data_IF_161494239132
#
_entry.id   IF_161494239132
#
_cell.length_a   1.000
_cell.length_b   1.000
_cell.length_c   1.000
_cell.angle_alpha   90.00
_cell.angle_beta   90.00
_cell.angle_gamma   90.00
#
_symmetry.space_group_name_H-M   'P 1'
#
loop_
_entity.id
_entity.type
_entity.pdbx_description
1 polymer ?
#
# COMPACT_ATOMS: atom_id res chain seq x y z
N UNK A 1 -14.94 33.60 -11.29
CA UNK A 1 -14.62 32.46 -10.25
C UNK A 1 -14.02 32.43 -9.51
N UNK A 2 -12.82 32.85 -9.63
CA UNK A 2 -11.36 32.66 -8.62
C UNK A 2 -12.01 33.75 -7.54
N UNK A 3 -12.48 34.95 -7.73
CA UNK A 3 -13.06 35.41 -6.69
C UNK A 3 -13.99 34.98 -5.57
N UNK A 4 -14.90 34.04 -6.06
CA UNK A 4 -15.66 33.31 -5.30
C UNK A 4 -15.35 32.38 -4.61
N UNK A 5 -13.75 31.58 -5.00
CA UNK A 5 -13.18 30.76 -4.67
C UNK A 5 -12.14 31.23 -3.32
N UNK A 6 -12.05 32.52 -3.45
CA UNK A 6 -11.29 33.07 -2.55
C UNK A 6 -11.63 33.73 -1.54
N UNK A 7 -12.71 33.95 -1.53
CA UNK A 7 -13.86 34.60 -0.83
C UNK A 7 -14.41 33.48 0.20
N UNK A 8 -14.92 32.00 -0.63
CA UNK A 8 -14.98 31.10 0.51
C UNK A 8 -13.53 30.39 1.49
N UNK A 9 -12.80 30.50 0.70
CA UNK A 9 -11.08 30.15 1.38
C UNK A 9 -10.72 31.09 2.33
N UNK A 10 -11.07 32.75 2.50
CA UNK A 10 -11.12 33.56 3.68
C UNK A 10 -12.16 33.03 4.66
N UNK A 11 -12.99 33.24 4.30
CA UNK A 11 -14.28 32.75 5.04
C UNK A 11 -13.86 31.52 5.92
N UNK A 12 -13.50 30.60 5.32
CA UNK A 12 -13.28 29.17 5.99
C UNK A 12 -11.94 29.45 6.37
N UNK A 13 -10.71 29.88 6.06
CA UNK A 13 -10.18 30.33 7.22
C UNK A 13 -10.14 31.53 8.77
N UNK A 14 -10.91 32.30 8.69
CA UNK A 14 -11.96 32.97 9.41
C UNK A 14 -12.41 32.48 10.91
N UNK A 15 -13.27 31.20 9.80
CA UNK A 15 -14.54 30.54 10.75
C UNK A 15 -13.65 29.51 11.37
N UNK A 16 -12.28 28.92 10.95
CA UNK A 16 -11.77 27.81 11.34
C UNK A 16 -10.60 28.73 12.76
N UNK A 17 -10.02 29.60 12.02
CA UNK A 17 -9.02 30.09 13.22
C UNK A 17 -10.07 30.69 14.28
N UNK A 18 -11.47 30.80 14.65
CA UNK A 18 -11.91 31.29 15.63
C UNK A 18 -12.73 30.54 16.38
N UNK A 19 -13.76 29.68 15.73
CA UNK A 19 -14.20 28.80 16.43
C UNK A 19 -13.83 27.09 15.21
N UNK A 20 -13.55 26.34 16.40
CA UNK A 20 -13.08 24.99 15.71
C UNK A 20 -14.16 24.14 15.85
N UNK A 21 -15.27 23.99 16.76
CA UNK A 21 -16.87 23.66 16.89
C UNK A 21 -17.88 24.37 15.13
N UNK A 22 -17.46 25.14 15.32
CA UNK A 22 -18.65 25.87 13.91
C UNK A 22 -17.89 25.58 12.88
N UNK A 23 -16.53 25.54 12.48
CA UNK A 23 -15.60 25.17 11.29
C UNK A 23 -16.13 23.89 11.16
N UNK A 24 -15.84 22.58 11.70
CA UNK A 24 -16.23 20.95 11.77
C UNK A 24 -17.69 21.18 11.26
N UNK A 25 -18.47 21.89 11.88
CA UNK A 25 -20.05 22.11 11.62
C UNK A 25 -20.16 22.27 10.12
N UNK A 26 -19.55 23.41 10.05
CA UNK A 26 -19.64 24.05 8.46
C UNK A 26 -19.19 23.23 7.53
N UNK A 27 -17.30 22.74 7.64
CA UNK A 27 -16.38 22.68 6.60
C UNK A 27 -15.85 21.12 6.91
N UNK A 28 -16.68 20.36 7.86
CA UNK A 28 -16.20 18.86 8.09
C UNK A 28 -15.05 19.29 8.36
N UNK A 29 -14.06 17.69 8.20
CA UNK A 29 -12.81 17.66 8.06
C UNK A 29 -11.81 18.03 7.18
N UNK A 30 -12.35 18.72 6.12
CA UNK A 30 -11.92 19.31 4.96
C UNK A 30 -10.51 20.37 5.37
N UNK A 31 -11.00 21.19 6.33
CA UNK A 31 -9.53 22.39 6.83
C UNK A 31 -8.14 21.21 7.42
N UNK A 32 -8.55 20.65 8.22
CA UNK A 32 -7.83 19.83 9.20
C UNK A 32 -7.06 18.69 7.82
N UNK A 33 -7.80 17.94 7.01
CA UNK A 33 -7.23 17.29 6.31
C UNK A 33 -6.19 17.78 5.39
N UNK A 34 -6.95 19.59 4.90
CA UNK A 34 -5.96 20.24 3.82
C UNK A 34 -4.72 20.39 3.90
N UNK A 35 -4.43 20.74 5.53
CA UNK A 35 -3.27 21.10 6.14
C UNK A 35 -2.51 19.52 6.01
N UNK A 36 -2.61 18.83 6.76
CA UNK A 36 -2.02 17.57 6.60
C UNK A 36 -1.61 16.94 5.18
N UNK A 37 -2.89 16.85 4.29
CA UNK A 37 -2.46 17.00 2.60
C UNK A 37 -0.79 17.67 2.48
N UNK A 38 -0.55 18.93 2.51
CA UNK A 38 0.22 19.92 2.19
C UNK A 38 1.63 19.64 3.13
N UNK A 39 1.16 19.25 4.44
CA UNK A 39 2.55 18.92 5.34
C UNK A 39 3.36 17.55 4.25
N UNK A 40 2.23 16.56 3.98
CA UNK A 40 2.27 15.11 3.23
C UNK A 40 3.21 15.70 2.39
N UNK A 41 2.92 16.56 1.39
CA UNK A 41 3.12 17.10 0.17
C UNK A 41 5.06 17.48 0.47
N UNK A 42 5.15 18.57 1.24
CA UNK A 42 5.82 19.05 1.44
C UNK A 42 7.53 18.19 2.13
N UNK A 43 6.97 17.01 2.91
CA UNK A 43 7.94 15.66 3.47
C UNK A 43 8.67 15.24 1.85
N UNK A 44 7.83 15.26 1.06
CA UNK A 44 8.09 13.97 0.16
C UNK A 44 8.87 14.67 -1.31
N UNK A 45 7.99 16.04 -1.68
CA UNK A 45 9.10 17.07 -2.76
C UNK A 45 9.45 17.55 -2.54
N UNK A 46 9.38 18.04 -1.12
CA UNK A 46 10.52 19.41 -0.57
C UNK A 46 9.45 20.84 -0.95
N UNK A 47 10.08 22.16 -1.60
CA UNK A 47 9.99 23.16 -2.22
C UNK A 47 9.45 23.21 -3.47
N UNK A 48 9.70 21.87 -4.31
CA UNK A 48 9.99 21.85 -5.69
C UNK A 48 8.27 21.88 -5.88
N UNK A 49 7.42 22.11 -5.14
CA UNK A 49 5.91 21.57 -5.25
C UNK A 49 5.20 23.01 -5.23
N UNK A 50 4.58 23.57 -5.94
CA UNK A 50 4.14 25.31 -6.10
C UNK A 50 3.07 25.05 -4.90
N UNK A 51 3.01 26.70 -4.21
CA UNK A 51 2.04 26.27 -2.69
C UNK A 51 0.83 26.42 -3.68
N UNK A 52 0.10 27.03 -4.54
CA UNK A 52 -0.89 26.37 -5.65
C UNK A 52 -1.74 25.41 -5.46
N UNK A 53 -0.57 24.38 -6.14
CA UNK A 53 -0.73 23.20 -6.57
C UNK A 53 -1.16 22.12 -4.97
N UNK A 54 -0.13 22.47 -4.02
CA UNK A 54 -0.53 21.83 -2.71
C UNK A 54 -1.94 22.09 -2.09
N UNK A 55 -2.37 23.52 -2.22
CA UNK A 55 -3.94 23.51 -2.37
C UNK A 55 -4.45 23.36 -3.18
N UNK A 56 -4.37 23.61 -4.36
CA UNK A 56 -5.92 22.69 -5.06
C UNK A 56 -5.43 20.96 -5.29
N UNK A 57 -4.52 20.28 -5.06
CA UNK A 57 -4.71 19.21 -4.75
C UNK A 57 -5.34 18.87 -3.47
N UNK A 58 -5.30 19.26 -2.27
CA UNK A 58 -6.25 18.56 -1.11
C UNK A 58 -7.77 18.96 -1.30
N UNK A 59 -7.76 20.14 -2.46
CA UNK A 59 -9.05 20.47 -2.76
C UNK A 59 -9.71 19.40 -3.53
N UNK A 60 -8.87 18.82 -4.71
CA UNK A 60 -9.01 18.02 -5.69
C UNK A 60 -9.69 16.04 -4.78
N UNK A 61 -8.47 16.46 -3.77
CA UNK A 61 -8.99 14.90 -2.67
C UNK A 61 -9.87 14.79 -2.34
N UNK A 62 -10.27 16.06 -1.83
CA UNK A 62 -11.71 16.09 -0.45
C UNK A 62 -12.92 16.28 -1.73
N UNK A 63 -12.40 16.33 -2.54
CA UNK A 63 -13.97 16.29 -3.82
C UNK A 63 -13.82 14.69 -4.43
N UNK A 64 -12.84 14.35 -4.57
CA UNK A 64 -12.92 12.97 -5.04
C UNK A 64 -13.49 11.88 -3.84
N UNK A 65 -12.67 11.76 -2.51
CA UNK A 65 -13.37 11.14 -1.95
C UNK A 65 -14.72 11.66 -1.14
N UNK A 66 -15.38 12.56 -1.06
CA UNK A 66 -16.95 12.96 -1.75
C UNK A 66 -18.18 12.64 -2.69
N UNK A 67 -17.32 12.53 -3.61
CA UNK A 67 -18.16 12.00 -4.64
C UNK A 67 -18.08 10.62 -4.73
N UNK A 68 -16.76 9.82 -4.67
CA UNK A 68 -16.34 8.26 -5.02
C UNK A 68 -15.88 7.39 -3.85
N UNK A 69 -16.16 7.90 -2.66
CA UNK A 69 -16.03 7.49 -0.84
C UNK A 69 -14.14 6.67 -1.07
N UNK A 70 -14.00 6.46 -1.96
CA UNK A 70 -12.72 5.56 -1.63
C UNK A 70 -11.86 6.28 -3.11
N UNK A 71 -10.38 6.81 -2.72
CA UNK A 71 -9.52 6.88 -3.80
C UNK A 71 -8.39 6.33 -3.60
N UNK A 72 -8.17 5.83 -5.18
CA UNK A 72 -6.81 5.57 -5.07
C UNK A 72 -5.83 6.10 -5.53
N UNK A 73 -4.65 5.70 -5.22
CA UNK A 73 -3.60 6.77 -5.01
C UNK A 73 -3.22 6.61 -6.82
N UNK A 74 -3.67 5.80 -7.69
CA UNK A 74 -3.52 5.91 -9.17
C UNK A 74 -4.17 6.65 -9.66
N UNK A 75 -5.49 6.54 -9.45
CA UNK A 75 -6.60 7.49 -10.25
C UNK A 75 -6.17 8.64 -9.76
N UNK A 76 -6.07 9.35 -8.73
CA UNK A 76 -5.63 10.69 -7.80
C UNK A 76 -4.39 10.93 -8.97
N UNK A 77 -3.23 9.85 -9.06
CA UNK A 77 -2.18 10.21 -9.76
C UNK A 77 -2.35 10.93 -10.83
N UNK A 78 -3.34 9.83 -12.01
CA UNK A 78 -3.82 10.48 -13.19
C UNK A 78 -4.24 11.22 -13.69
N UNK A 79 -5.29 11.74 -12.61
CA UNK A 79 -5.82 13.47 -12.75
C UNK A 79 -4.92 14.28 -11.99
N UNK A 80 -3.72 14.34 -11.38
CA UNK A 80 -2.81 15.03 -11.29
C UNK A 80 -1.76 15.08 -12.14
N UNK A 81 -1.94 14.06 -13.28
CA UNK A 81 -1.02 13.97 -14.60
C UNK A 81 -2.02 15.37 -15.43
N UNK A 82 -3.14 14.54 -15.77
CA UNK A 82 -3.62 15.69 -16.11
C UNK A 82 -4.13 16.78 -16.15
N UNK A 83 -3.96 17.11 -14.96
CA UNK A 83 -4.60 18.67 -14.23
C UNK A 83 -3.66 19.34 -14.33
N UNK A 84 -2.20 19.12 -14.25
CA UNK A 84 -0.92 19.47 -13.90
C UNK A 84 0.60 19.55 -14.94
N UNK A 85 0.29 18.72 -15.60
CA UNK A 85 1.11 18.56 -16.69
C UNK A 85 2.74 17.51 -15.82
N UNK A 86 2.60 17.34 -14.91
CA UNK A 86 3.62 17.03 -14.26
C UNK A 86 3.68 15.20 -14.52
N UNK A 87 5.02 14.82 -14.60
CA UNK A 87 5.47 13.56 -14.72
C UNK A 87 5.09 12.60 -13.90
N UNK A 88 4.59 11.32 -14.65
CA UNK A 88 3.56 10.12 -14.11
C UNK A 88 4.10 9.55 -12.66
N UNK A 89 6.01 9.69 -12.32
CA UNK A 89 6.56 9.33 -11.10
C UNK A 89 6.25 10.47 -9.76
N UNK A 90 6.46 11.87 -10.29
CA UNK A 90 5.96 12.74 -9.40
C UNK A 90 4.10 12.79 -8.84
N UNK A 91 3.13 12.36 -9.93
CA UNK A 91 1.83 12.19 -9.83
C UNK A 91 1.84 11.18 -8.49
N UNK A 92 2.13 10.30 -9.04
CA UNK A 92 1.90 8.60 -8.09
C UNK A 92 2.67 9.19 -6.74
N UNK A 93 3.51 9.86 -6.46
CA UNK A 93 4.39 10.41 -4.99
C UNK A 93 3.94 11.33 -4.85
N UNK A 94 3.28 12.22 -5.08
CA UNK A 94 2.30 13.38 -4.63
C UNK A 94 1.02 12.55 -4.27
N UNK A 95 0.50 11.50 -5.01
CA UNK A 95 -1.09 10.95 -4.48
C UNK A 95 -1.05 9.83 -3.48
N UNK A 96 -0.22 8.98 -3.39
CA UNK A 96 0.43 8.66 -2.21
C UNK A 96 0.72 9.48 -0.58
N UNK A 97 1.33 10.33 -0.81
CA UNK A 97 1.77 11.48 0.08
C UNK A 97 0.44 11.89 0.48
N UNK A 98 -0.65 12.64 -0.08
CA UNK A 98 -1.94 12.99 0.02
C UNK A 98 -2.98 11.83 0.91
N UNK A 99 -3.11 10.87 -0.20
CA UNK A 99 -4.25 10.42 0.28
C UNK A 99 -3.64 9.45 1.75
N UNK A 100 -2.55 8.98 2.02
CA UNK A 100 -1.79 8.88 3.81
C UNK A 100 -2.31 9.76 4.48
N UNK A 101 -2.01 11.28 4.12
CA UNK A 101 -2.26 12.29 5.11
C UNK A 101 -3.89 12.60 5.50
N UNK A 102 -4.74 13.14 4.20
CA UNK A 102 -6.41 12.57 4.77
C UNK A 102 -7.01 11.40 5.80
N UNK A 103 -6.36 10.03 5.17
CA UNK A 103 -6.74 9.14 5.70
C UNK A 103 -6.42 8.89 7.46
N UNK A 104 -5.20 9.79 7.93
CA UNK A 104 -4.59 9.60 9.32
C UNK A 104 -4.08 8.58 8.90
N UNK A 105 -3.45 7.88 8.08
CA UNK A 105 -2.86 6.27 7.61
C UNK A 105 -4.18 5.27 7.74
N UNK A 106 -5.40 5.42 7.00
CA UNK A 106 -6.38 5.13 7.04
C UNK A 106 -6.69 4.16 5.61
N UNK A 107 -5.52 5.55 4.76
CA UNK A 107 -4.88 4.28 3.52
C UNK A 107 -3.68 4.22 3.94
N UNK A 108 -3.31 3.20 5.26
CA UNK A 108 -1.86 2.40 5.44
C UNK A 108 -1.80 3.00 6.76
N UNK A 109 -2.10 2.28 8.25
CA UNK A 109 -1.75 3.46 9.58
C UNK A 109 -3.12 3.46 10.23
N UNK A 110 -3.49 3.04 11.36
CA UNK A 110 -3.69 3.41 12.64
C UNK A 110 -3.25 3.05 14.13
N UNK A 111 -2.04 3.58 14.07
CA UNK A 111 -1.33 3.42 15.33
C UNK A 111 -1.06 4.95 16.05
N UNK A 112 -1.31 5.05 17.09
CA UNK A 112 -1.35 6.57 18.18
C UNK A 112 -0.01 6.53 18.49
N UNK A 113 0.31 7.81 19.04
CA UNK A 113 1.68 7.92 18.49
C UNK A 113 2.94 7.32 19.99
N UNK A 114 4.17 6.99 19.12
CA UNK A 114 5.07 7.24 20.15
C UNK A 114 6.62 7.04 19.82
N UNK A 115 7.96 8.12 19.81
CA UNK A 115 9.03 8.04 19.86
C UNK A 115 9.27 7.85 18.23
N UNK A 116 9.87 9.45 17.74
CA UNK A 116 10.19 9.71 16.49
C UNK A 116 11.04 8.61 15.76
N UNK A 117 11.32 7.65 14.59
CA UNK A 117 11.91 7.21 13.64
C UNK A 117 12.07 7.60 12.32
N UNK A 118 13.42 7.70 11.55
CA UNK A 118 14.30 8.24 11.06
C UNK A 118 13.90 7.76 9.76
N UNK A 119 12.91 8.81 8.66
CA UNK A 119 12.37 8.47 7.13
C UNK A 119 12.78 6.73 6.95
N UNK A 120 11.33 6.52 6.49
CA UNK A 120 11.59 5.21 5.46
C UNK A 120 11.73 5.51 3.98
N UNK A 121 12.99 4.63 3.55
CA UNK A 121 13.64 4.78 2.01
C UNK A 121 12.64 4.15 1.40
N UNK A 122 12.36 4.99 0.32
CA UNK A 122 11.33 4.81 -0.91
C UNK A 122 12.05 3.87 -2.18
N UNK A 123 12.03 3.02 -2.58
CA UNK A 123 12.58 2.39 -3.94
C UNK A 123 11.56 2.21 -4.74
N UNK A 124 11.92 2.30 -6.41
CA UNK A 124 10.57 2.07 -7.33
C UNK A 124 11.03 0.88 -8.49
N UNK A 125 11.03 0.12 -8.34
CA UNK A 125 11.97 -0.94 -9.71
C UNK A 125 11.05 -2.02 -10.00
N UNK A 126 11.59 -2.35 -10.51
CA UNK A 126 10.97 -3.82 -11.32
C UNK A 126 11.38 -4.67 -11.18
N UNK A 127 10.40 -6.17 -10.81
CA UNK A 127 10.59 -7.33 -10.69
C UNK A 127 11.54 -7.73 -11.77
N UNK A 128 12.59 -9.17 -11.80
CA UNK A 128 13.51 -9.63 -12.28
C UNK A 128 12.55 -10.58 -12.81
N UNK A 129 13.59 -11.67 -14.13
CA UNK A 129 13.00 -12.85 -14.52
C UNK A 129 13.93 -13.66 -14.42
N UNK A 130 13.90 -15.17 -14.64
CA UNK A 130 14.48 -16.54 -14.72
C UNK A 130 15.77 -15.85 -15.52
N UNK A 131 17.35 -15.90 -14.76
CA UNK A 131 18.63 -15.47 -14.97
C UNK A 131 18.98 -14.15 -14.96
N UNK A 132 17.31 -12.94 -14.54
CA UNK A 132 18.05 -11.68 -13.91
C UNK A 132 17.14 -11.12 -13.23
N UNK A 133 17.31 -11.84 -12.06
CA UNK A 133 16.50 -11.81 -10.90
C UNK A 133 17.25 -9.90 -10.33
N UNK A 134 15.97 -9.37 -9.79
CA UNK A 134 16.13 -7.92 -9.49
C UNK A 134 16.97 -8.40 -8.04
N UNK A 135 18.43 -7.82 -7.83
CA UNK A 135 19.02 -7.82 -6.74
C UNK A 135 18.87 -7.31 -5.38
N UNK A 136 18.15 -5.80 -6.01
CA UNK A 136 18.10 -5.11 -4.73
C UNK A 136 16.47 -5.59 -3.96
N UNK A 137 16.07 -6.44 -5.03
CA UNK A 137 14.37 -7.25 -4.79
C UNK A 137 14.70 -8.62 -3.76
N UNK A 138 15.80 -8.91 -4.06
CA UNK A 138 16.44 -9.89 -3.24
C UNK A 138 17.49 -10.09 -1.99
N UNK A 139 17.74 -8.92 -1.78
CA UNK A 139 18.74 -8.20 -0.65
C UNK A 139 17.99 -7.15 -0.09
N UNK A 140 16.64 -6.82 -0.16
CA UNK A 140 15.34 -5.76 0.02
C UNK A 140 16.07 -5.10 2.01
N UNK A 141 16.65 -3.70 1.66
CA UNK A 141 16.80 -2.98 2.67
C UNK A 141 15.93 -2.87 3.90
N UNK A 142 16.01 -2.49 5.27
CA UNK A 142 15.32 -1.78 6.21
C UNK A 142 14.54 -1.39 6.42
N UNK A 143 13.08 -1.27 6.99
CA UNK A 143 12.64 0.47 7.04
C UNK A 143 12.15 1.00 5.63
N UNK A 144 12.26 -0.12 4.57
CA UNK A 144 12.26 0.46 2.69
C UNK A 144 10.45 0.23 2.51
N UNK A 145 10.02 1.35 1.90
CA UNK A 145 8.90 0.85 0.87
C UNK A 145 9.13 0.60 -0.67
N UNK A 146 8.79 -0.92 -1.21
CA UNK A 146 9.18 -1.14 -2.45
C UNK A 146 7.88 -0.71 -3.47
N UNK A 147 7.57 0.26 -4.45
CA UNK A 147 7.10 0.03 -5.06
C UNK A 147 7.79 -0.83 -6.62
N UNK A 148 6.53 -1.76 -6.73
CA UNK A 148 7.18 -3.21 -7.21
C UNK A 148 6.49 -2.95 -8.86
N UNK A 149 7.29 -3.11 -10.18
CA UNK A 149 6.25 -2.87 -11.57
C UNK A 149 5.06 -2.11 -11.68
N UNK A 150 4.75 -1.07 -10.78
CA UNK A 150 3.83 0.11 -10.92
C UNK A 150 2.75 -0.35 -10.40
N UNK A 151 2.25 -1.74 -9.94
CA UNK A 151 0.91 -2.63 -9.25
C UNK A 151 1.12 -2.65 -8.13
N UNK A 152 1.99 -2.97 -7.40
CA UNK A 152 2.68 -3.61 -6.13
C UNK A 152 3.42 -2.70 -5.36
N UNK A 153 2.93 -2.90 -3.73
CA UNK A 153 4.04 -2.33 -2.63
C UNK A 153 3.90 -3.43 -1.97
N UNK A 154 5.41 -2.98 -1.13
CA UNK A 154 6.06 -3.51 -0.59
C UNK A 154 6.20 -2.81 0.78
N UNK A 155 6.88 -3.28 2.03
CA UNK A 155 7.32 -2.82 2.96
C UNK A 155 8.04 -4.13 3.88
N UNK A 156 9.17 -2.91 4.56
CA UNK A 156 10.32 -3.98 4.26
C UNK A 156 10.07 -3.36 6.53
N UNK A 157 10.26 -4.22 7.65
CA UNK A 157 10.54 -3.88 9.32
C UNK A 157 11.95 -3.16 8.80
N UNK A 158 12.57 -3.02 10.76
CA UNK A 158 13.42 -3.27 11.09
C UNK A 158 14.58 -3.66 10.45
N UNK A 159 13.94 -5.18 10.34
CA UNK A 159 15.04 -6.25 10.32
C UNK A 159 15.37 -6.43 8.57
N UNK A 160 14.49 -6.22 7.67
CA UNK A 160 14.87 -6.25 6.28
C UNK A 160 13.67 -7.29 5.96
N UNK A 161 12.44 -8.18 6.99
CA UNK A 161 11.80 -8.90 6.66
C UNK A 161 10.33 -8.39 6.07
N UNK A 162 9.69 -8.65 5.13
CA UNK A 162 8.73 -8.54 4.75
C UNK A 162 7.52 -8.21 5.34
N UNK A 163 6.89 -6.85 5.69
CA UNK A 163 6.01 -6.75 6.70
C UNK A 163 4.51 -6.29 5.53
N UNK A 164 4.55 -6.40 4.69
CA UNK A 164 3.46 -5.75 3.86
C UNK A 164 3.63 -6.07 2.35
N UNK A 165 2.63 -6.29 1.76
CA UNK A 165 2.59 -6.91 0.49
C UNK A 165 1.36 -6.83 -0.29
N UNK A 166 0.73 -5.53 -1.29
CA UNK A 166 -0.21 -5.04 -1.70
C UNK A 166 0.05 -4.49 -3.20
N UNK A 167 -1.72 -5.03 -3.58
CA UNK A 167 -1.70 -4.47 -5.24
C UNK A 167 -2.91 -4.87 -5.51
N UNK A 168 -3.02 -4.39 -6.76
CA UNK A 168 -4.33 -4.88 -7.48
C UNK A 168 -3.34 -6.36 -8.55
N UNK A 169 -4.36 -7.14 -8.48
CA UNK A 169 -4.44 -8.69 -8.74
C UNK A 169 -4.69 -8.76 -10.33
N UNK A 170 -3.64 -9.33 -11.52
CA UNK A 170 -3.90 -9.25 -12.90
C UNK A 170 -3.59 -11.04 -12.66
N UNK A 171 -3.94 -11.79 -14.33
CA UNK A 171 -3.55 -12.92 -14.79
C UNK A 171 -2.63 -12.30 -15.18
N UNK A 172 -1.48 -12.24 -15.01
CA UNK A 172 0.19 -12.37 -15.95
C UNK A 172 0.45 -13.69 -15.02
N UNK A 173 1.51 -14.41 -15.57
CA UNK A 173 2.22 -15.48 -14.54
C UNK A 173 3.66 -14.84 -15.12
N UNK A 174 4.43 -14.75 -13.65
CA UNK A 174 5.70 -14.02 -13.58
C UNK A 174 6.39 -15.40 -13.50
N UNK A 175 7.30 -15.31 -13.69
CA UNK A 175 8.62 -16.48 -13.43
C UNK A 175 8.53 -17.15 -11.99
N UNK A 176 9.15 -18.14 -11.32
CA UNK A 176 9.62 -18.45 -10.23
C UNK A 176 11.07 -18.75 -9.73
N UNK A 177 11.24 -17.92 -8.64
CA UNK A 177 13.17 -18.44 -8.19
C UNK A 177 12.95 -19.34 -7.59
N UNK A 178 13.26 -20.07 -7.92
CA UNK A 178 13.05 -21.89 -7.09
C UNK A 178 14.23 -21.82 -5.92
N UNK A 179 15.45 -21.23 -5.74
CA UNK A 179 16.33 -21.00 -5.27
C UNK A 179 16.28 -20.12 -3.88
N UNK A 180 15.08 -19.29 -4.88
CA UNK A 180 15.14 -18.34 -3.27
C UNK A 180 13.82 -19.08 -2.79
N UNK A 181 12.78 -19.94 -3.05
CA UNK A 181 11.69 -20.46 -2.28
C UNK A 181 12.17 -21.60 -1.81
N UNK A 182 13.38 -22.46 -2.26
CA UNK A 182 13.73 -23.46 -1.38
C UNK A 182 14.73 -22.34 0.23
N UNK A 183 15.71 -21.52 -0.05
CA UNK A 183 16.04 -20.64 1.03
C UNK A 183 14.94 -20.07 1.78
N UNK A 184 13.99 -19.72 1.33
CA UNK A 184 12.91 -18.93 2.73
C UNK A 184 12.38 -20.29 3.17
N UNK A 185 11.93 -21.58 2.63
CA UNK A 185 11.66 -22.43 3.39
C UNK A 185 12.37 -22.97 4.10
N UNK A 186 13.93 -22.78 4.02
CA UNK A 186 14.85 -23.61 4.96
C UNK A 186 15.11 -22.81 5.97
N UNK A 187 14.71 -21.51 6.19
CA UNK A 187 14.70 -20.49 6.71
C UNK A 187 13.69 -20.49 8.17
N UNK A 188 12.66 -21.21 7.68
CA UNK A 188 11.99 -22.03 8.80
C UNK A 188 11.45 -22.94 9.66
N UNK A 189 10.96 -23.55 10.00
CA UNK A 189 10.29 -24.71 10.62
C UNK A 189 10.43 -25.92 9.60
N UNK A 190 10.76 -26.85 9.99
CA UNK A 190 10.86 -28.16 8.79
C UNK A 190 9.54 -28.74 8.37
N UNK A 191 9.73 -28.98 6.82
CA UNK A 191 8.13 -28.61 6.37
C UNK A 191 7.45 -27.38 5.73
N UNK A 192 8.39 -26.39 6.48
CA UNK A 192 7.79 -24.63 5.65
C UNK A 192 8.68 -24.73 4.40
N UNK A 193 7.78 -24.21 3.33
CA UNK A 193 8.15 -23.77 1.82
C UNK A 193 8.32 -22.18 1.77
N UNK A 194 8.76 -21.87 0.49
CA UNK A 194 9.07 -20.50 0.53
C UNK A 194 7.48 -19.86 -0.28
N UNK A 195 6.84 -19.37 0.49
CA UNK A 195 5.52 -19.55 0.43
C UNK A 195 5.27 -17.94 -0.35
N UNK A 196 4.89 -17.88 -1.49
CA UNK A 196 4.57 -16.44 -1.50
C UNK A 196 3.51 -15.56 -1.26
N UNK A 197 3.81 -14.36 -1.10
CA UNK A 197 2.88 -13.54 -0.43
C UNK A 197 1.67 -12.72 -1.62
N UNK A 198 2.38 -12.91 -2.72
CA UNK A 198 1.37 -12.62 -3.84
C UNK A 198 1.59 -13.63 -5.02
N UNK A 199 0.99 -14.59 -5.27
CA UNK A 199 1.18 -15.91 -6.16
C UNK A 199 2.03 -15.24 -7.59
N UNK A 200 2.61 -16.32 -7.93
CA UNK A 200 3.13 -15.55 -9.26
C UNK A 200 2.28 -16.22 -10.80
N UNK A 201 1.44 -16.46 -10.28
CA UNK A 201 -0.01 -16.45 -11.42
C UNK A 201 -0.52 -14.82 -11.62
N UNK A 202 -0.35 -14.17 -10.35
CA UNK A 202 -0.95 -12.68 -10.04
C UNK A 202 0.06 -11.99 -10.31
N UNK A 203 1.41 -11.91 -11.10
CA UNK A 203 2.67 -11.35 -11.37
C UNK A 203 3.26 -10.25 -10.21
N UNK A 204 3.10 -12.02 -8.96
CA UNK A 204 4.12 -12.19 -8.22
C UNK A 204 5.36 -12.19 -8.39
N UNK A 205 6.14 -11.33 -7.80
CA UNK A 205 7.78 -11.26 -7.73
C UNK A 205 8.22 -12.59 -7.46
N UNK A 206 8.91 -13.21 -8.41
CA UNK A 206 10.13 -14.20 -7.96
C UNK A 206 10.70 -14.10 -6.40
N UNK A 207 11.48 -12.91 -6.15
CA UNK A 207 12.70 -12.41 -5.14
C UNK A 207 12.49 -12.74 -3.83
N UNK A 208 13.06 -12.58 -3.11
CA UNK A 208 12.91 -13.13 -1.97
C UNK A 208 12.42 -11.92 -0.98
N UNK A 209 12.18 -10.54 -1.58
CA UNK A 209 11.20 -9.56 -1.05
C UNK A 209 9.43 -10.20 -0.96
N UNK A 210 9.35 -11.17 -1.79
CA UNK A 210 7.57 -11.18 -2.16
C UNK A 210 7.65 -12.98 -1.34
N UNK A 211 8.94 -13.51 -0.44
CA UNK A 211 8.66 -15.08 -0.08
C UNK A 211 9.33 -14.87 1.19
N UNK A 212 8.30 -15.73 1.82
CA UNK A 212 8.52 -16.39 3.24
C UNK A 212 8.63 -17.71 3.82
N UNK A 213 8.80 -18.02 5.16
CA UNK A 213 9.12 -19.55 5.08
C UNK A 213 7.64 -19.34 5.68
N UNK A 214 6.69 -20.36 5.30
CA UNK A 214 5.06 -20.75 5.31
C UNK A 214 5.24 -22.49 4.98
N UNK A 215 4.32 -22.78 6.35
CA UNK A 215 3.94 -24.05 6.60
C UNK A 215 3.81 -24.52 5.23
N UNK A 216 4.11 -25.72 4.95
CA UNK A 216 3.55 -26.46 3.55
C UNK A 216 2.14 -27.13 3.36
N UNK A 217 1.63 -27.60 4.69
CA UNK A 217 -0.18 -27.78 4.48
C UNK A 217 -0.83 -26.55 4.47
N UNK A 218 -0.11 -25.57 4.87
CA UNK A 218 -1.13 -24.47 4.50
C UNK A 218 -0.69 -23.55 3.23
N UNK A 219 0.04 -23.52 2.77
CA UNK A 219 0.46 -23.19 1.76
C UNK A 219 0.07 -23.87 0.63
N UNK A 220 -0.22 -24.91 0.34
CA UNK A 220 -0.77 -25.86 -0.29
C UNK A 220 -2.24 -25.97 -0.60
N UNK A 221 -2.51 -25.87 0.83
CA UNK A 221 -4.06 -25.97 1.36
C UNK A 221 -4.99 -24.37 1.52
N UNK A 222 -5.19 -24.09 2.37
CA UNK A 222 -6.12 -22.85 2.62
C UNK A 222 -5.52 -21.87 2.15
N UNK A 223 -4.20 -21.73 1.96
CA UNK A 223 -3.71 -20.30 1.25
C UNK A 223 -3.91 -20.56 -0.11
N UNK A 224 -3.54 -21.36 -1.07
CA UNK A 224 -3.77 -21.70 -2.29
C UNK A 224 -5.36 -21.68 -2.66
N UNK A 225 -6.54 -21.87 -1.78
CA UNK A 225 -7.50 -22.65 -2.02
C UNK A 225 -8.41 -20.65 -1.97
N UNK A 226 -7.70 -19.58 -1.53
CA UNK A 226 -8.01 -18.72 -1.10
C UNK A 226 -7.57 -17.53 -2.63
N UNK A 227 -6.30 -18.11 -2.92
CA UNK A 227 -5.40 -17.76 -4.18
C UNK A 227 -6.42 -18.23 -5.27
N UNK A 228 -6.96 -19.31 -5.46
CA UNK A 228 -7.84 -20.11 -6.44
C UNK A 228 -9.48 -19.27 -6.49
N UNK A 229 -9.83 -18.52 -5.57
CA UNK A 229 -11.12 -17.70 -5.39
C UNK A 229 -10.87 -16.81 -6.20
N UNK A 230 -9.68 -15.92 -5.78
CA UNK A 230 -9.20 -14.42 -6.04
C UNK A 230 -8.95 -14.80 -8.22
N UNK A 231 -8.04 -15.81 -8.12
CA UNK A 231 -8.27 -16.25 -10.25
C UNK A 231 -9.33 -16.60 -10.35
N UNK A 232 -10.26 -17.51 -9.58
CA UNK A 232 -11.83 -17.34 -10.50
C UNK A 232 -11.76 -16.13 -10.49
N UNK A 233 -12.29 -14.82 -9.58
CA UNK A 233 -12.85 -13.51 -9.96
C UNK A 233 -12.50 -12.56 -10.89
N UNK A 234 -11.18 -12.99 -11.29
CA UNK A 234 -10.40 -12.39 -12.46
C UNK A 234 -10.41 -13.05 -14.00
N UNK A 235 -10.68 -14.04 -13.77
CA UNK A 235 -11.07 -15.01 -14.95
C UNK A 235 -12.76 -14.23 -15.54
N UNK A 236 -13.23 -14.08 -14.44
CA UNK A 236 -14.59 -13.62 -15.07
C UNK A 236 -14.76 -12.19 -15.00
N UNK A 237 -13.20 -11.40 -14.97
CA UNK A 237 -13.24 -10.34 -15.38
C UNK A 237 -13.60 -9.09 -13.98
N UNK A 238 -13.44 -9.62 -12.33
CA UNK A 238 -13.53 -8.62 -11.48
C UNK A 238 -12.18 -8.10 -11.23
N UNK A 239 -12.16 -6.74 -10.69
CA UNK A 239 -10.80 -6.74 -9.95
C UNK A 239 -11.01 -7.04 -8.73
N UNK A 240 -9.20 -7.43 -8.03
CA UNK A 240 -9.03 -8.06 -7.02
C UNK A 240 -7.77 -7.49 -6.76
N UNK A 241 -8.14 -6.54 -5.63
CA UNK A 241 -7.39 -5.64 -4.79
C UNK A 241 -7.01 -6.71 -3.35
N UNK A 242 -5.79 -6.65 -3.09
CA UNK A 242 -5.19 -7.86 -2.35
C UNK A 242 -4.30 -6.25 -1.49
N UNK A 243 -4.06 -7.05 0.35
CA UNK A 243 -2.92 -6.39 1.03
C UNK A 243 -2.87 -7.59 2.50
N UNK A 244 -1.46 -7.98 2.01
CA UNK A 244 -0.81 -9.21 2.86
C UNK A 244 0.01 -8.65 3.61
N UNK A 245 -0.35 -8.89 5.16
CA UNK A 245 0.50 -8.49 6.35
C UNK A 245 1.17 -9.81 7.06
N UNK A 246 2.69 -9.97 6.83
CA UNK A 246 3.05 -11.37 7.93
C UNK A 246 3.08 -10.86 9.04
N UNK A 247 3.15 -11.27 10.31
CA UNK A 247 2.99 -11.23 11.55
C UNK A 247 4.49 -11.62 12.10
N UNK A 248 5.35 -11.27 12.80
CA UNK A 248 6.56 -11.87 13.20
C UNK A 248 5.97 -11.77 15.05
N UNK A 249 6.83 -12.70 15.23
CA UNK A 249 7.77 -12.40 16.74
C UNK A 249 9.08 -12.25 17.26
N UNK A 250 8.93 -11.18 17.61
CA UNK A 250 10.35 -10.54 18.29
C UNK A 250 11.43 -10.88 16.93
N UNK A 251 12.52 -11.32 16.33
CA UNK A 251 13.30 -11.25 15.35
C UNK A 251 13.04 -12.23 14.53
N UNK A 252 12.23 -13.11 14.26
CA UNK A 252 12.08 -14.48 14.37
C UNK A 252 12.00 -14.38 12.11
N UNK A 253 12.49 -14.83 10.93
CA UNK A 253 12.72 -14.76 9.80
C UNK A 253 11.11 -15.46 9.28
N UNK A 254 10.54 -16.52 10.21
CA UNK A 254 9.35 -17.40 10.01
C UNK A 254 8.47 -16.04 10.59
N UNK A 255 7.20 -15.54 10.00
CA UNK A 255 6.11 -15.07 10.70
C UNK A 255 5.08 -16.27 11.18
N UNK A 256 4.37 -15.90 12.21
CA UNK A 256 3.82 -16.92 13.13
C UNK A 256 2.32 -16.82 12.73
N UNK A 257 1.63 -15.65 11.62
CA UNK A 257 0.46 -15.29 11.06
C UNK A 257 0.49 -14.75 9.87
N UNK A 258 -0.81 -14.48 9.33
CA UNK A 258 -0.96 -13.81 7.89
C UNK A 258 -2.16 -12.67 8.01
N UNK A 259 -2.24 -11.50 7.91
CA UNK A 259 -3.57 -10.98 8.21
C UNK A 259 -3.57 -10.42 6.91
N UNK A 260 -4.47 -11.13 6.09
CA UNK A 260 -5.21 -11.09 4.58
C UNK A 260 -6.18 -10.39 4.97
N UNK A 261 -6.26 -9.22 4.02
CA UNK A 261 -7.64 -8.57 3.58
C UNK A 261 -7.67 -8.26 2.06
N UNK A 262 -8.76 -8.57 1.74
CA UNK A 262 -9.07 -8.56 0.00
C UNK A 262 -10.64 -8.00 -0.27
N UNK A 263 -10.89 -6.95 -1.39
CA UNK A 263 -12.08 -6.98 -1.66
C UNK A 263 -12.06 -7.61 -3.34
N UNK A 264 -13.20 -7.92 -4.03
CA UNK A 264 -13.49 -8.30 -5.16
C UNK A 264 -14.69 -7.49 -5.88
N UNK A 265 -14.44 -6.78 -7.10
CA UNK A 265 -15.04 -6.14 -7.91
C UNK A 265 -15.64 -4.70 -6.74
N UNK A 266 -14.82 -3.99 -6.13
CA UNK A 266 -15.21 -2.94 -5.01
C UNK A 266 -16.39 -3.87 -4.57
N UNK A 267 -16.52 -4.60 -3.79
CA UNK A 267 -17.26 -5.14 -2.75
C UNK A 267 -16.34 -5.56 -1.46
N UNK A 268 -17.39 -5.61 -0.30
CA UNK A 268 -16.97 -5.08 1.07
C UNK A 268 -15.68 -6.12 1.54
N UNK A 269 -14.68 -5.30 1.58
CA UNK A 269 -13.51 -6.25 2.17
C UNK A 269 -13.73 -7.69 2.93
N UNK A 270 -12.81 -8.32 3.15
CA UNK A 270 -12.80 -9.44 3.12
C UNK A 270 -11.47 -10.00 3.83
N UNK A 271 -11.48 -9.85 5.42
CA UNK A 271 -10.33 -10.07 6.38
C UNK A 271 -9.79 -11.64 6.66
N UNK A 272 -8.87 -11.84 6.69
CA UNK A 272 -8.43 -13.32 7.06
C UNK A 272 -7.16 -14.00 7.88
N UNK A 273 -7.61 -13.72 8.66
CA UNK A 273 -6.40 -13.81 10.20
C UNK A 273 -5.97 -15.78 9.94
N UNK A 274 -4.83 -15.70 9.39
CA UNK A 274 -4.08 -17.07 8.90
C UNK A 274 -3.00 -17.44 9.67
N UNK A 275 -3.25 -18.43 11.03
CA UNK A 275 -1.31 -19.08 11.60
C UNK A 275 -1.18 -19.93 10.69
N UNK A 276 0.27 -19.39 10.52
CA UNK A 276 1.34 -19.99 10.26
C UNK A 276 1.65 -21.23 10.11
N UNK A 277 0.35 -22.35 10.50
CA UNK A 277 0.50 -23.97 11.20
C UNK A 277 -0.08 -24.78 10.15
N UNK A 278 0.25 -26.26 10.18
CA UNK A 278 -0.36 -27.13 9.50
C UNK A 278 -1.92 -26.41 9.30
N UNK A 279 -2.93 -26.64 8.25
CA UNK A 279 -4.02 -26.40 7.91
C UNK A 279 -5.04 -24.85 8.44
N UNK A 280 -3.95 -24.08 8.54
CA UNK A 280 -4.55 -22.55 8.81
C UNK A 280 -5.03 -21.98 10.00
N UNK A 281 -5.21 -22.19 10.83
CA UNK A 281 -6.02 -21.78 12.13
C UNK A 281 -6.51 -20.87 12.75
N UNK A 282 -7.54 -20.46 12.78
CA UNK A 282 -7.88 -19.13 13.09
C UNK A 282 -7.16 -18.25 14.56
N UNK A 283 -6.49 -17.12 14.38
CA UNK A 283 -6.34 -16.67 15.59
C UNK A 283 -7.12 -16.32 16.51
#
# INVERSE_FOLDING_TARGET
MEDLSLRQQKEMIAVCSSNPAACKEKYGDIPANGMLVRQAIDRVLGDDVPSRMKNDMSSLLAQQIEAEGVVTSTEFASQLQSRYGIDKQQAEILAGAALGAVTGGMSNRGGKPGAVTEGKNVVIVDSGKKRAWNKTLNKSEPNTVYHVDGNKTFQTDSLGRTSLAEGSLSLSKNDRNTYQQCKAGKCGNPGDEGGHLIASIFNGPGEKLNLVPMDGNLNKGAWKQMENTWASALKEGKQVNVKVEPVYKGNNVRPESFSVTYSIDGGRSIVKDISNIPGGGKK
#
